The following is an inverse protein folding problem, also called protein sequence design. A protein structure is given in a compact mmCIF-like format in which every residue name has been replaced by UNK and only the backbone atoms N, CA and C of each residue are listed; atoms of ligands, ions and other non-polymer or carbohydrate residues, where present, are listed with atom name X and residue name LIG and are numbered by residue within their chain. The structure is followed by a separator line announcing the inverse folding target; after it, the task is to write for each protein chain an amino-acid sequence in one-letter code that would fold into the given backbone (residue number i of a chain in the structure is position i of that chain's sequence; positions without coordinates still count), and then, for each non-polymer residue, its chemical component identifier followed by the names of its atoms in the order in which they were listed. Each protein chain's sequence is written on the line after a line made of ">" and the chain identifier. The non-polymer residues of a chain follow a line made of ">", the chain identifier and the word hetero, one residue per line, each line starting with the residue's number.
data_IF_895535706116
#
_entry.id   IF_895535706116
#
_cell.length_a   1.000
_cell.length_b   1.000
_cell.length_c   1.000
_cell.angle_alpha   90.00
_cell.angle_beta   90.00
_cell.angle_gamma   90.00
#
_symmetry.space_group_name_H-M   'P 1'
#
loop_
_entity.id
_entity.type
_entity.pdbx_description
1 polymer ?
#
# COMPACT_ATOMS: atom_id res chain seq x y z
N UNK A 1 1.86 -5.78 47.92
CA UNK A 1 2.21 -5.21 46.18
C UNK A 1 1.40 -6.65 45.76
N UNK A 2 -0.03 -6.83 45.58
CA UNK A 2 -0.83 -7.98 45.26
C UNK A 2 -1.48 -7.97 43.28
N UNK A 3 -0.84 -9.70 43.42
CA UNK A 3 -1.02 -10.08 41.84
C UNK A 3 -2.41 -10.10 41.21
N UNK A 4 -3.14 -8.89 41.80
CA UNK A 4 -4.89 -9.57 41.44
C UNK A 4 -5.13 -8.63 39.81
N UNK A 5 -4.57 -7.99 39.22
CA UNK A 5 -4.75 -7.35 38.02
C UNK A 5 -4.21 -7.72 36.80
N UNK A 6 -4.78 -9.06 36.40
CA UNK A 6 -4.21 -9.90 35.51
C UNK A 6 -5.54 -10.74 34.82
N UNK A 7 -6.89 -10.46 34.77
CA UNK A 7 -7.42 -11.11 34.38
C UNK A 7 -9.12 -10.70 34.30
N UNK A 8 -9.09 -9.36 33.50
CA UNK A 8 -9.65 -8.76 33.71
C UNK A 8 -10.50 -9.06 31.94
N UNK A 9 -11.14 -9.89 31.50
CA UNK A 9 -12.06 -10.43 30.48
C UNK A 9 -12.02 -9.58 29.86
N UNK A 10 -11.54 -8.46 28.08
CA UNK A 10 -11.75 -7.83 27.63
C UNK A 10 -12.76 -8.53 27.57
N UNK A 11 -14.34 -7.34 27.16
CA UNK A 11 -15.39 -7.26 26.75
C UNK A 11 -14.73 -6.82 24.66
N UNK A 12 -14.85 -8.34 23.81
CA UNK A 12 -15.14 -7.92 22.60
C UNK A 12 -15.84 -7.27 22.47
N UNK A 13 -16.04 -6.28 22.34
CA UNK A 13 -16.54 -5.27 21.39
C UNK A 13 -17.07 -6.28 19.90
N UNK A 14 -18.61 -6.43 19.95
CA UNK A 14 -19.37 -6.73 19.21
C UNK A 14 -18.94 -6.26 17.65
N UNK A 15 -17.59 -6.46 17.06
CA UNK A 15 -17.89 -5.76 15.98
C UNK A 15 -18.90 -5.56 14.83
N UNK A 16 -19.31 -4.64 14.70
CA UNK A 16 -20.13 -4.47 13.73
C UNK A 16 -19.18 -4.79 12.17
N UNK A 17 -19.82 -5.54 11.65
CA UNK A 17 -19.53 -6.06 10.53
C UNK A 17 -20.07 -5.19 9.05
N UNK A 18 -19.00 -4.26 9.35
CA UNK A 18 -18.82 -3.30 8.23
C UNK A 18 -19.29 -3.76 6.82
N UNK A 19 -19.48 -3.44 5.73
CA UNK A 19 -19.25 -3.37 4.16
C UNK A 19 -19.73 -5.14 4.14
N UNK A 20 -21.20 -5.54 4.59
CA UNK A 20 -21.42 -7.70 4.41
C UNK A 20 -20.65 -8.42 5.15
N UNK A 21 -20.21 -8.03 6.09
CA UNK A 21 -19.15 -8.79 6.95
C UNK A 21 -17.99 -9.94 5.94
N UNK A 22 -17.86 -11.01 6.16
CA UNK A 22 -16.99 -11.85 5.42
C UNK A 22 -17.16 -12.13 3.96
N UNK A 23 -18.68 -12.09 3.48
CA UNK A 23 -18.45 -12.59 2.13
C UNK A 23 -18.21 -11.04 1.08
N UNK A 24 -19.00 -10.03 2.06
CA UNK A 24 -18.42 -9.31 1.27
C UNK A 24 -16.77 -8.42 1.45
N UNK A 25 -16.01 -8.78 2.25
CA UNK A 25 -14.08 -8.78 2.32
C UNK A 25 -13.94 -9.56 2.08
N UNK A 26 -14.18 -10.98 1.37
CA UNK A 26 -14.01 -12.04 0.24
C UNK A 26 -14.10 -11.69 -0.87
N UNK A 27 -15.18 -10.88 -1.33
CA UNK A 27 -15.66 -10.29 -2.55
C UNK A 27 -14.32 -8.76 -2.72
N UNK A 28 -14.36 -8.06 -1.79
CA UNK A 28 -13.41 -7.35 -2.24
C UNK A 28 -11.86 -7.41 -2.54
N UNK A 29 -11.32 -8.86 -1.51
CA UNK A 29 -9.99 -9.29 -1.49
C UNK A 29 -9.58 -9.74 -3.00
N UNK A 30 -10.48 -10.18 -3.64
CA UNK A 30 -10.85 -11.02 -4.91
C UNK A 30 -10.78 -9.72 -6.03
N UNK A 31 -11.91 -8.79 -5.78
CA UNK A 31 -12.47 -7.90 -6.84
C UNK A 31 -11.22 -7.11 -7.39
N UNK A 32 -10.88 -6.69 -5.97
CA UNK A 32 -9.96 -5.51 -5.99
C UNK A 32 -8.44 -5.71 -6.54
N UNK A 33 -8.01 -6.61 -6.86
CA UNK A 33 -6.44 -6.66 -7.39
C UNK A 33 -6.94 -7.44 -9.34
N UNK A 34 -8.64 -8.37 -9.71
CA UNK A 34 -9.05 -8.34 -10.87
C UNK A 34 -9.47 -6.70 -11.77
N UNK A 35 -9.30 -5.87 -10.67
CA UNK A 35 -10.08 -4.14 -10.91
C UNK A 35 -8.66 -3.81 -11.73
N UNK A 36 -7.92 -3.80 -10.93
CA UNK A 36 -6.28 -3.22 -10.75
C UNK A 36 -5.61 -3.64 -12.29
N UNK A 37 -5.52 -5.10 -12.20
CA UNK A 37 -4.96 -5.98 -14.09
C UNK A 37 -5.98 -5.53 -15.09
N UNK A 38 -7.53 -5.59 -14.82
CA UNK A 38 -8.31 -5.50 -15.81
C UNK A 38 -7.52 -3.71 -16.32
N UNK A 39 -7.22 -2.48 -15.16
CA UNK A 39 -7.18 -1.32 -15.67
C UNK A 39 -6.31 -1.57 -16.51
N UNK A 40 -4.99 -2.01 -16.20
CA UNK A 40 -3.42 -2.30 -16.67
C UNK A 40 -3.52 -3.16 -18.10
N UNK A 41 -4.40 -3.86 -18.15
CA UNK A 41 -3.96 -4.53 -19.72
C UNK A 41 -5.26 -3.51 -20.34
N UNK A 42 -6.47 -2.55 -19.73
CA UNK A 42 -7.25 -2.20 -21.00
C UNK A 42 -6.55 -0.94 -21.66
N UNK A 43 -5.70 -0.42 -20.87
CA UNK A 43 -4.59 0.82 -21.57
C UNK A 43 -3.26 0.65 -20.78
N UNK A 44 -2.58 -0.05 -22.06
CA UNK A 44 -0.82 0.23 -21.78
C UNK A 44 -0.31 1.03 -22.89
N UNK A 45 0.92 1.17 -22.60
CA UNK A 45 1.91 2.08 -23.81
C UNK A 45 1.48 1.85 -24.85
N UNK A 46 1.48 0.43 -25.63
CA UNK A 46 1.29 0.19 -26.56
C UNK A 46 -0.15 0.34 -27.33
N UNK A 47 -1.24 0.06 -26.53
CA UNK A 47 -2.76 0.07 -26.76
C UNK A 47 -3.79 0.44 -25.86
N UNK A 48 -4.38 1.25 -26.12
CA UNK A 48 -6.07 1.68 -24.78
C UNK A 48 -6.99 1.19 -25.95
N UNK A 49 -7.76 0.72 -25.06
CA UNK A 49 -9.33 1.17 -25.37
C UNK A 49 -10.28 2.21 -26.02
N UNK A 50 -10.60 1.86 -27.33
CA UNK A 50 -11.63 3.10 -27.73
C UNK A 50 -13.23 2.57 -27.79
N UNK A 51 -14.13 2.96 -27.20
CA UNK A 51 -15.80 2.57 -27.66
C UNK A 51 -15.89 1.46 -28.95
N UNK A 52 -14.91 2.24 -30.17
CA UNK A 52 -15.04 1.62 -31.53
C UNK A 52 -14.24 -0.17 -31.20
N UNK A 53 -13.55 -0.27 -29.98
CA UNK A 53 -12.43 -1.66 -30.28
C UNK A 53 -12.65 -2.19 -28.81
N UNK A 54 -13.64 -2.10 -28.19
CA UNK A 54 -13.75 -2.70 -27.20
C UNK A 54 -13.77 -4.51 -27.22
N UNK A 55 -13.99 -4.93 -28.67
CA UNK A 55 -13.95 -6.42 -29.23
C UNK A 55 -12.24 -7.11 -29.45
N UNK A 56 -11.51 -5.79 -29.52
CA UNK A 56 -10.25 -6.57 -29.91
C UNK A 56 -9.17 -6.71 -28.42
N UNK A 57 -9.90 -6.17 -27.40
CA UNK A 57 -8.76 -6.55 -26.09
C UNK A 57 -8.62 -7.35 -25.99
N UNK A 58 -9.60 -8.66 -26.06
CA UNK A 58 -9.44 -10.43 -26.22
C UNK A 58 -8.19 -10.69 -26.30
N UNK A 59 -7.60 -9.93 -27.58
CA UNK A 59 -6.48 -10.74 -28.13
C UNK A 59 -5.21 -10.05 -27.62
N UNK A 60 -4.99 -8.69 -27.13
CA UNK A 60 -4.38 -8.05 -26.28
C UNK A 60 -4.12 -8.34 -24.48
N UNK A 61 -5.25 -9.58 -24.42
CA UNK A 61 -4.60 -9.94 -22.93
C UNK A 61 -3.21 -11.10 -23.13
N UNK A 62 -2.61 -10.74 -22.02
CA UNK A 62 -1.44 -11.52 -22.59
C UNK A 62 -1.62 -13.16 -21.91
N UNK A 63 -1.59 -13.99 -23.15
CA UNK A 63 -0.86 -15.60 -23.07
C UNK A 63 -0.16 -16.16 -21.91
N UNK A 64 0.56 -15.68 -21.70
CA UNK A 64 1.60 -15.94 -20.76
C UNK A 64 1.67 -15.29 -19.33
N UNK A 65 2.08 -15.79 -18.42
CA UNK A 65 2.69 -14.80 -17.05
C UNK A 65 4.36 -14.32 -17.32
N UNK A 66 4.85 -14.07 -18.45
CA UNK A 66 5.91 -13.91 -18.46
C UNK A 66 5.87 -11.91 -18.81
N UNK A 67 6.73 -11.93 -17.72
CA UNK A 67 6.69 -10.42 -16.84
C UNK A 67 5.83 -10.30 -15.71
N UNK A 68 4.72 -10.87 -15.03
CA UNK A 68 4.11 -10.71 -14.09
C UNK A 68 4.88 -10.08 -12.90
N UNK A 69 5.64 -10.87 -12.51
CA UNK A 69 6.99 -11.57 -11.85
C UNK A 69 8.19 -11.15 -12.29
N UNK A 70 8.83 -10.46 -11.58
CA UNK A 70 10.05 -10.45 -11.38
C UNK A 70 10.94 -10.14 -9.96
N UNK A 71 12.18 -10.72 -9.91
CA UNK A 71 12.74 -10.81 -8.36
C UNK A 71 12.85 -9.50 -8.09
N UNK A 72 14.31 -8.73 -9.54
CA UNK A 72 14.34 -7.20 -9.01
C UNK A 72 13.21 -6.67 -9.30
N UNK A 73 11.90 -6.56 -9.60
CA UNK A 73 11.18 -5.43 -9.20
C UNK A 73 10.65 -5.95 -7.67
N UNK A 74 10.61 -6.95 -7.45
CA UNK A 74 10.09 -7.61 -6.03
C UNK A 74 10.83 -6.94 -4.74
N UNK A 75 12.44 -7.18 -5.14
CA UNK A 75 13.52 -6.21 -4.39
C UNK A 75 13.57 -4.71 -4.45
N UNK A 76 13.43 -4.49 -5.15
CA UNK A 76 13.12 -2.84 -5.22
C UNK A 76 11.95 -2.13 -4.52
N UNK A 77 10.64 -3.00 -4.56
CA UNK A 77 9.25 -2.59 -3.66
C UNK A 77 9.96 -2.78 -2.29
N UNK A 78 10.37 -4.17 -1.57
CA UNK A 78 10.63 -4.35 -0.37
C UNK A 78 11.46 -3.38 -0.05
N UNK A 79 12.76 -2.94 -0.66
CA UNK A 79 13.75 -1.76 -0.49
C UNK A 79 12.91 -0.49 -0.42
N UNK A 80 12.21 -0.17 -1.19
CA UNK A 80 11.39 1.01 -1.18
C UNK A 80 10.39 1.22 0.06
N UNK A 81 9.97 -0.06 0.53
CA UNK A 81 8.65 0.06 1.98
C UNK A 81 9.92 -0.09 3.13
N UNK A 82 10.85 -0.73 2.88
CA UNK A 82 11.61 -0.73 4.19
C UNK A 82 12.38 0.71 4.30
N UNK A 83 12.71 1.54 3.42
CA UNK A 83 13.15 2.36 3.17
C UNK A 83 12.31 3.83 3.70
N UNK A 84 10.97 3.32 3.53
CA UNK A 84 10.13 4.58 4.06
C UNK A 84 10.11 3.96 5.74
N UNK A 85 10.24 2.69 5.87
CA UNK A 85 9.87 2.37 7.69
C UNK A 85 10.98 2.79 8.75
N UNK A 86 11.84 3.07 7.76
CA UNK A 86 13.17 3.68 8.27
C UNK A 86 13.12 4.76 8.89
N UNK A 87 12.39 6.19 7.57
CA UNK A 87 12.45 7.24 7.70
C UNK A 87 11.28 7.48 8.74
N UNK A 88 10.56 6.76 8.84
CA UNK A 88 9.68 7.10 9.61
C UNK A 88 10.03 6.98 11.05
N UNK A 89 10.99 6.22 11.12
CA UNK A 89 11.46 5.93 12.68
C UNK A 89 12.78 7.19 13.24
N UNK A 90 13.56 7.13 11.99
CA UNK A 90 14.23 8.01 12.06
C UNK A 90 14.34 9.77 12.07
N UNK A 91 13.54 10.18 11.20
CA UNK A 91 12.88 11.77 10.84
C UNK A 91 12.25 12.33 12.44
N UNK A 92 12.86 13.21 12.63
CA UNK A 92 11.66 13.74 13.97
C UNK A 92 10.67 14.15 13.52
N UNK A 93 9.86 14.45 14.05
CA UNK A 93 8.14 14.49 13.82
C UNK A 93 7.09 15.30 15.10
N UNK A 94 6.21 15.94 14.58
CA UNK A 94 5.42 16.39 15.89
C UNK A 94 4.21 15.09 16.24
N UNK A 95 5.02 14.84 17.62
CA UNK A 95 3.71 13.51 18.05
C UNK A 95 2.56 14.46 18.28
N UNK A 96 1.26 13.94 17.49
CA UNK A 96 0.18 13.88 17.39
C UNK A 96 -0.89 12.99 17.88
N UNK A 97 -1.64 12.90 18.92
CA UNK A 97 -3.08 12.02 19.46
C UNK A 97 -3.76 11.86 18.68
N UNK A 98 -3.68 10.30 18.43
CA UNK A 98 -5.06 9.75 17.63
C UNK A 98 -6.17 9.84 17.95
N UNK A 99 -7.51 9.64 17.31
CA UNK A 99 -8.62 9.75 17.82
C UNK A 99 -9.33 8.57 18.94
N UNK A 100 -9.57 8.94 19.59
CA UNK A 100 -10.11 7.70 21.14
C UNK A 100 -10.44 6.61 20.74
N UNK A 101 -10.03 5.86 20.94
CA UNK A 101 -9.66 4.30 21.08
C UNK A 101 -11.52 3.86 21.58
N UNK A 102 -11.66 2.44 21.65
CA UNK A 102 -13.19 1.72 22.46
C UNK A 102 -13.03 2.01 23.74
N UNK A 103 -11.54 1.82 24.23
CA UNK A 103 -11.13 2.12 25.31
C UNK A 103 -10.73 3.58 25.54
N UNK A 104 -11.33 4.76 25.41
CA UNK A 104 -10.72 5.63 25.62
C UNK A 104 -9.58 5.54 25.74
N UNK A 105 -8.67 5.24 25.01
CA UNK A 105 -7.25 5.89 24.78
C UNK A 105 -6.76 6.36 24.01
N UNK A 106 -5.99 6.52 23.40
CA UNK A 106 -5.01 7.44 22.87
C UNK A 106 -3.89 7.06 22.11
N UNK A 107 -3.66 6.34 20.93
CA UNK A 107 -2.34 6.32 20.57
C UNK A 107 -1.43 7.99 19.76
N UNK A 108 -0.11 7.98 20.21
CA UNK A 108 0.27 8.78 19.72
C UNK A 108 1.27 8.57 18.39
N UNK A 109 1.04 9.47 17.36
CA UNK A 109 1.56 9.07 15.76
C UNK A 109 2.67 10.51 16.36
N UNK A 110 3.71 9.68 15.55
CA UNK A 110 5.00 10.73 14.92
C UNK A 110 4.94 11.03 13.55
N UNK A 111 4.19 12.70 13.38
CA UNK A 111 3.99 13.00 11.95
C UNK A 111 5.15 13.70 11.61
N UNK A 112 5.60 12.87 10.33
CA UNK A 112 6.59 13.37 9.87
C UNK A 112 6.67 13.08 7.81
N UNK A 113 5.61 12.94 7.87
CA UNK A 113 5.04 12.96 6.25
C UNK A 113 5.63 14.43 5.68
N UNK A 114 5.67 15.37 5.81
CA UNK A 114 6.48 16.04 4.70
C UNK A 114 8.10 16.48 4.92
N UNK A 115 8.59 16.03 5.74
CA UNK A 115 9.76 15.69 5.87
C UNK A 115 10.51 14.49 5.21
N UNK A 116 9.75 13.48 4.96
CA UNK A 116 9.71 12.28 4.84
C UNK A 116 9.76 12.48 3.30
N UNK A 117 8.89 12.97 2.78
CA UNK A 117 8.71 13.07 1.46
C UNK A 117 9.52 13.94 0.99
N UNK A 118 10.35 15.38 1.69
CA UNK A 118 11.17 15.95 1.28
C UNK A 118 12.86 15.10 0.82
N UNK A 119 13.14 14.38 2.05
CA UNK A 119 14.39 13.38 2.22
C UNK A 119 13.66 12.08 1.02
N UNK A 120 13.23 11.55 0.58
CA UNK A 120 12.78 10.53 -0.51
C UNK A 120 13.20 11.35 -1.73
N UNK A 121 12.35 12.15 -2.06
CA UNK A 121 12.26 13.26 -3.50
C UNK A 121 14.05 13.26 -3.53
N UNK A 122 14.94 13.95 -2.21
CA UNK A 122 16.46 14.15 -2.78
C UNK A 122 16.98 13.02 -2.59
N UNK A 123 17.07 11.95 -2.08
CA UNK A 123 17.43 10.47 -2.13
C UNK A 123 17.36 10.23 -3.75
N UNK A 124 15.97 9.83 -4.04
CA UNK A 124 15.61 9.70 -5.77
C UNK A 124 16.27 10.30 -6.44
N UNK A 125 16.11 11.70 -6.17
CA UNK A 125 16.78 13.08 -7.26
C UNK A 125 18.38 12.59 -7.57
N UNK A 126 19.37 12.33 -6.30
CA UNK A 126 20.51 12.17 -6.07
C UNK A 126 21.03 11.11 -6.73
N UNK A 127 20.32 9.84 -6.90
CA UNK A 127 20.81 8.52 -7.08
C UNK A 127 20.41 8.80 -8.73
N UNK A 128 19.09 9.19 -9.42
CA UNK A 128 19.28 9.29 -10.64
C UNK A 128 19.80 10.50 -10.70
N UNK A 129 21.08 11.43 -10.79
CA UNK A 129 22.21 12.30 -10.72
C UNK A 129 23.53 11.67 -10.90
N UNK A 130 22.93 10.84 -9.95
CA UNK A 130 24.41 10.11 -9.57
C UNK A 130 24.73 8.18 -10.88
N UNK A 131 23.69 8.11 -11.51
CA UNK A 131 23.04 7.50 -12.64
C UNK A 131 23.25 5.68 -12.11
N UNK A 132 22.75 6.00 -10.54
CA UNK A 132 22.55 4.71 -9.82
C UNK A 132 21.81 3.88 -10.75
N UNK A 133 20.43 5.20 -10.86
CA UNK A 133 19.31 4.56 -10.92
C UNK A 133 18.78 5.25 -12.63
N UNK A 134 17.79 4.81 -13.54
CA UNK A 134 17.57 5.12 -14.59
C UNK A 134 15.51 5.68 -14.49
N UNK A 135 15.59 6.30 -14.56
CA UNK A 135 13.97 6.25 -13.93
C UNK A 135 13.02 6.74 -15.44
N UNK A 136 14.03 6.33 -17.01
CA UNK A 136 13.16 6.52 -17.98
C UNK A 136 12.43 5.21 -18.37
N UNK A 137 11.08 5.88 -17.84
CA UNK A 137 10.10 4.08 -18.57
C UNK A 137 9.61 4.96 -19.99
#
# INVERSE_FOLDING_TARGET
>A
FSLHCIMGKAKEPVHEMEFGGTPGAAAIVICLPLVIYCLVFFCSSSYCITPSNFREVWKHVPSSSDGLWSTESMLVAVAWVAFLAVLERVLPGEIVQGMPLADKSRLKYCMNGHLSLWVSLAVVGLLQWGGVISLSY
#
